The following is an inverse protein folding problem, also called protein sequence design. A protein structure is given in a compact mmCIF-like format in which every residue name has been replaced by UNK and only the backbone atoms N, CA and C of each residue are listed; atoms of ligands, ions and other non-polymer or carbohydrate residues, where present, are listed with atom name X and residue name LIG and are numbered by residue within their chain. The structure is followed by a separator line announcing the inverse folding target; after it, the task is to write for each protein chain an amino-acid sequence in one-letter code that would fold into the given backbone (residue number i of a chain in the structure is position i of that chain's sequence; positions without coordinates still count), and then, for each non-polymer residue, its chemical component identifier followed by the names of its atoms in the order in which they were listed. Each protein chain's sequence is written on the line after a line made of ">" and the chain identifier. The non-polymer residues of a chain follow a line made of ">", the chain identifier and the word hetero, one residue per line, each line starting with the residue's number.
data_IF_310949224961
#
_entry.id   IF_310949224961
#
_cell.length_a   1.000
_cell.length_b   1.000
_cell.length_c   1.000
_cell.angle_alpha   90.00
_cell.angle_beta   90.00
_cell.angle_gamma   90.00
#
_symmetry.space_group_name_H-M   'P 1'
#
loop_
_entity.id
_entity.type
_entity.pdbx_description
1 polymer ?
#
# COMPACT_ATOMS: atom_id res chain seq x y z
N UNK A 1 7.43 21.41 0.98
CA UNK A 1 8.52 20.57 1.46
C UNK A 1 7.59 19.36 2.61
N UNK A 2 6.67 20.39 3.67
CA UNK A 2 5.45 19.56 4.33
C UNK A 2 5.11 18.77 3.60
N UNK A 3 4.03 18.91 2.94
CA UNK A 3 2.99 17.52 2.30
C UNK A 3 3.92 16.65 2.12
N UNK A 4 4.87 16.80 1.16
CA UNK A 4 5.76 15.84 1.16
C UNK A 4 6.10 14.63 1.87
N UNK A 5 6.71 15.03 3.21
CA UNK A 5 6.72 14.36 4.13
C UNK A 5 5.40 13.82 4.81
N UNK A 6 3.93 14.22 4.75
CA UNK A 6 2.71 14.12 5.40
C UNK A 6 2.22 12.86 4.73
N UNK A 7 2.63 12.85 3.06
CA UNK A 7 1.99 11.81 2.57
C UNK A 7 3.39 10.57 2.62
N UNK A 8 4.67 10.63 2.23
CA UNK A 8 5.46 9.65 2.67
C UNK A 8 4.79 9.07 4.19
N UNK A 9 4.94 9.87 5.09
CA UNK A 9 4.74 9.36 6.60
C UNK A 9 3.01 8.53 6.40
N UNK A 10 1.98 9.03 5.95
CA UNK A 10 0.85 8.47 5.62
C UNK A 10 1.10 6.75 5.75
N UNK A 11 2.06 6.75 4.17
CA UNK A 11 2.09 5.28 3.67
C UNK A 11 2.55 4.90 4.54
N UNK A 12 4.25 5.06 5.39
CA UNK A 12 4.85 4.39 6.24
C UNK A 12 3.88 3.85 7.34
N UNK A 13 2.80 4.46 7.47
CA UNK A 13 2.21 4.08 8.52
C UNK A 13 1.11 2.94 8.19
N UNK A 14 0.54 3.14 7.02
CA UNK A 14 -0.39 2.34 6.04
C UNK A 14 0.48 0.76 6.11
N UNK A 15 1.73 0.81 5.79
CA UNK A 15 2.28 -0.34 4.72
C UNK A 15 3.54 -1.24 6.18
N UNK A 16 3.15 -0.30 6.71
CA UNK A 16 3.29 -0.73 8.53
C UNK A 16 2.91 -1.61 9.04
N UNK A 17 1.57 -1.50 9.12
CA UNK A 17 0.00 -2.51 9.07
C UNK A 17 0.71 -3.90 8.16
N UNK A 18 1.19 -3.93 6.92
CA UNK A 18 1.39 -5.46 6.18
C UNK A 18 2.24 -6.16 7.50
N UNK A 19 3.32 -5.34 8.37
CA UNK A 19 4.16 -6.18 9.10
C UNK A 19 3.51 -7.20 10.25
N UNK A 20 2.12 -6.42 10.63
CA UNK A 20 1.14 -6.71 11.61
C UNK A 20 0.67 -7.87 11.27
N UNK A 21 0.05 -7.73 9.71
CA UNK A 21 -0.73 -8.66 9.11
C UNK A 21 0.05 -10.05 9.12
N UNK A 22 1.38 -9.82 8.82
CA UNK A 22 2.57 -11.02 8.30
C UNK A 22 2.28 -11.34 9.63
N UNK A 23 2.78 -11.39 10.81
CA UNK A 23 2.56 -11.78 11.70
C UNK A 23 1.42 -12.66 12.56
N UNK A 24 0.41 -11.68 12.56
CA UNK A 24 -0.48 -12.31 12.99
C UNK A 24 -1.21 -13.62 13.11
N UNK A 25 -1.79 -14.43 14.24
CA UNK A 25 -2.26 -15.47 13.81
C UNK A 25 -3.16 -15.91 12.53
N UNK A 26 -2.90 -17.03 11.62
CA UNK A 26 -3.59 -17.55 10.77
C UNK A 26 -5.60 -17.13 11.17
N UNK A 27 -5.84 -17.82 11.87
CA UNK A 27 -7.90 -17.60 12.42
C UNK A 27 -7.63 -16.06 12.73
N UNK A 28 -7.23 -15.54 13.22
CA UNK A 28 -7.35 -14.26 13.16
C UNK A 28 -7.53 -12.87 12.55
N UNK A 29 -6.52 -13.40 11.02
CA UNK A 29 -6.37 -12.93 10.08
C UNK A 29 -7.36 -12.89 9.11
N UNK A 30 -7.72 -14.47 8.61
CA UNK A 30 -9.43 -14.91 8.29
C UNK A 30 -10.39 -14.52 8.61
N UNK A 31 -10.85 -14.20 10.40
CA UNK A 31 -11.89 -13.47 10.67
C UNK A 31 -11.94 -12.22 10.63
N UNK A 32 -10.65 -11.20 10.46
CA UNK A 32 -10.98 -9.95 10.35
C UNK A 32 -11.65 -10.19 8.36
N UNK A 33 -11.05 -10.41 7.75
CA UNK A 33 -12.25 -10.81 6.28
C UNK A 33 -13.42 -11.10 6.50
N UNK A 34 -13.64 -11.81 7.77
CA UNK A 34 -15.41 -12.34 7.38
C UNK A 34 -15.78 -10.83 8.48
N UNK A 35 -14.95 -10.14 9.38
CA UNK A 35 -15.73 -8.92 10.09
C UNK A 35 -15.72 -7.85 9.25
N UNK A 36 -14.86 -7.84 7.91
CA UNK A 36 -15.25 -6.65 6.96
C UNK A 36 -16.24 -6.81 5.76
N UNK A 37 -17.27 -7.86 5.99
CA UNK A 37 -17.96 -8.88 4.87
C UNK A 37 -17.05 -9.17 3.89
N UNK A 38 -15.83 -10.22 3.86
CA UNK A 38 -15.20 -10.67 2.56
C UNK A 38 -15.19 -11.78 2.78
N UNK A 39 -15.10 -12.60 1.54
CA UNK A 39 -14.55 -13.62 1.78
C UNK A 39 -13.23 -14.01 1.83
N UNK A 40 -12.41 -14.80 3.65
CA UNK A 40 -11.41 -15.35 4.04
C UNK A 40 -10.80 -15.87 2.63
N UNK A 41 -9.62 -15.96 2.62
CA UNK A 41 -8.52 -16.36 1.48
C UNK A 41 -8.59 -17.41 1.95
N UNK A 42 -8.32 -18.45 1.16
CA UNK A 42 -8.64 -19.93 0.98
C UNK A 42 -7.34 -20.80 2.63
N UNK A 43 -7.78 -21.55 2.59
CA UNK A 43 -6.86 -22.40 4.11
C UNK A 43 -5.97 -23.28 3.27
N UNK A 44 -5.38 -22.79 2.57
CA UNK A 44 -4.27 -23.73 1.70
C UNK A 44 -2.62 -23.24 2.27
N UNK A 45 -1.41 -23.90 2.23
CA UNK A 45 -0.25 -23.48 2.11
C UNK A 45 0.15 -22.24 1.51
N UNK A 46 -0.18 -22.91 0.03
CA UNK A 46 0.28 -21.42 -0.94
C UNK A 46 -0.30 -20.33 -0.52
N UNK A 47 -2.01 -19.77 -0.38
CA UNK A 47 -2.56 -18.67 -0.39
C UNK A 47 -1.92 -18.18 1.49
N UNK A 48 -1.27 -19.25 2.20
CA UNK A 48 -1.14 -18.30 3.54
C UNK A 48 0.40 -17.89 3.21
N UNK A 49 1.06 -18.94 2.52
CA UNK A 49 2.68 -18.27 2.29
C UNK A 49 2.36 -17.13 1.48
N UNK A 50 1.81 -16.78 0.44
CA UNK A 50 1.66 -15.62 -0.47
C UNK A 50 0.78 -14.51 0.37
N UNK A 51 -0.07 -14.57 1.38
CA UNK A 51 0.12 -13.50 2.17
C UNK A 51 0.66 -12.65 3.17
N UNK A 52 1.27 -13.98 3.80
CA UNK A 52 2.39 -13.55 4.68
C UNK A 52 3.81 -12.88 4.13
N UNK A 53 3.95 -13.44 2.82
CA UNK A 53 4.94 -12.27 2.12
C UNK A 53 4.94 -11.13 1.68
N UNK A 54 3.25 -11.17 1.42
CA UNK A 54 3.44 -9.86 0.51
C UNK A 54 3.24 -8.83 1.77
N UNK A 55 2.29 -9.40 2.99
CA UNK A 55 2.87 -8.70 4.33
C UNK A 55 4.43 -8.09 4.88
N UNK A 56 4.90 -9.08 4.69
CA UNK A 56 6.39 -8.90 5.06
C UNK A 56 6.92 -7.81 3.90
N UNK A 57 6.83 -7.77 2.45
CA UNK A 57 7.13 -6.64 1.78
C UNK A 57 6.41 -5.58 1.66
N UNK A 58 5.10 -5.22 2.41
CA UNK A 58 4.31 -3.95 2.66
C UNK A 58 4.91 -3.55 3.91
N UNK A 59 5.54 -4.62 5.11
CA UNK A 59 6.14 -3.96 5.98
C UNK A 59 7.42 -3.62 5.67
N UNK A 60 8.99 -3.77 4.62
CA UNK A 60 9.53 -3.04 3.83
C UNK A 60 9.43 -1.85 3.37
N UNK A 61 8.46 -1.79 2.82
CA UNK A 61 8.11 -0.81 2.01
C UNK A 61 7.76 0.38 3.25
N UNK A 62 7.32 0.05 3.97
CA UNK A 62 7.09 1.14 5.05
C UNK A 62 8.24 1.79 5.42
N UNK A 63 9.51 0.52 6.13
CA UNK A 63 10.78 1.24 6.08
C UNK A 63 11.20 2.24 4.90
N UNK A 64 11.19 1.78 3.78
CA UNK A 64 11.48 2.58 2.76
C UNK A 64 10.89 4.09 2.85
N UNK A 65 9.28 4.10 3.36
CA UNK A 65 8.66 5.13 3.43
C UNK A 65 9.23 6.01 4.42
N UNK A 66 9.58 5.53 5.45
CA UNK A 66 9.98 6.40 6.76
C UNK A 66 11.48 6.76 6.47
N UNK A 67 12.24 6.24 5.87
CA UNK A 67 13.64 6.32 5.30
C UNK A 67 13.48 7.56 4.53
N UNK A 68 12.79 7.69 3.42
CA UNK A 68 11.94 9.19 2.48
C UNK A 68 11.29 10.14 3.47
N UNK A 69 10.77 9.93 4.25
CA UNK A 69 9.93 10.97 5.08
C UNK A 69 10.59 11.55 6.35
N UNK A 70 11.84 11.15 6.46
CA UNK A 70 12.59 11.50 7.16
C UNK A 70 13.91 12.89 6.41
N UNK A 71 14.16 12.37 5.24
CA UNK A 71 15.05 13.52 4.30
C UNK A 71 14.57 13.38 2.90
N UNK A 72 13.31 13.48 3.06
CA UNK A 72 13.10 13.57 1.02
C UNK A 72 13.86 14.18 0.24
N UNK A 73 14.70 14.96 0.32
CA UNK A 73 15.30 15.92 -0.64
C UNK A 73 17.08 14.93 -0.27
N UNK A 74 17.53 14.60 0.86
CA UNK A 74 19.03 13.76 1.17
C UNK A 74 18.40 12.27 -0.02
N UNK A 75 17.07 12.13 -0.43
CA UNK A 75 16.71 10.64 -0.79
C UNK A 75 16.56 10.78 -2.50
N UNK A 76 16.82 12.42 -3.03
CA UNK A 76 16.09 12.33 -4.27
C UNK A 76 15.51 11.56 -5.07
N UNK A 77 17.18 10.55 -5.04
CA UNK A 77 16.62 9.80 -6.39
C UNK A 77 16.09 8.25 -5.79
N UNK A 78 15.19 8.25 -5.17
CA UNK A 78 14.12 7.04 -4.43
C UNK A 78 13.02 7.64 -4.59
N UNK A 79 12.46 9.22 -4.46
CA UNK A 79 11.34 9.41 -4.66
C UNK A 79 10.71 9.47 -5.62
N UNK A 80 11.51 9.22 -7.27
CA UNK A 80 10.25 8.81 -8.04
C UNK A 80 10.00 7.36 -8.15
N UNK A 81 10.90 6.64 -7.37
CA UNK A 81 10.53 5.19 -7.27
C UNK A 81 9.54 5.34 -6.33
N UNK A 82 9.20 5.65 -5.47
CA UNK A 82 8.05 5.98 -4.47
C UNK A 82 7.11 6.14 -5.28
N UNK A 83 6.84 7.36 -5.86
CA UNK A 83 6.14 7.53 -7.00
C UNK A 83 5.49 6.93 -7.84
N UNK A 84 6.76 6.06 -8.65
CA UNK A 84 6.01 5.61 -9.81
C UNK A 84 5.39 4.06 -9.36
N UNK A 85 5.84 3.80 -7.89
CA UNK A 85 5.57 2.61 -7.10
C UNK A 85 3.94 2.53 -7.24
N UNK A 86 3.63 3.92 -6.26
CA UNK A 86 2.36 4.22 -6.14
C UNK A 86 1.28 4.31 -6.90
N UNK A 87 2.16 4.88 -8.07
CA UNK A 87 0.65 4.98 -9.24
C UNK A 87 0.57 3.82 -10.09
N UNK A 88 1.89 3.04 -10.08
CA UNK A 88 1.60 1.35 -10.51
C UNK A 88 0.70 0.50 -9.80
N UNK A 89 0.97 0.68 -8.29
CA UNK A 89 0.52 -0.38 -7.26
C UNK A 89 -1.29 0.39 -7.67
N UNK A 90 -1.27 1.40 -7.50
CA UNK A 90 -2.43 2.26 -7.75
C UNK A 90 -3.17 2.25 -9.03
N UNK A 91 -2.86 1.52 -10.14
CA UNK A 91 -3.44 0.66 -11.45
C UNK A 91 -3.73 -0.73 -11.29
N UNK A 92 -3.01 -1.37 -10.76
CA UNK A 92 -3.43 -2.63 -9.97
C UNK A 92 -4.95 -2.75 -9.64
N UNK A 93 -4.58 -2.10 -8.58
CA UNK A 93 -5.87 -1.64 -7.62
C UNK A 93 -7.82 -1.70 -8.21
N UNK A 94 -7.13 -0.60 -9.25
CA UNK A 94 -8.22 -0.35 -10.25
C UNK A 94 -8.35 -1.74 -10.96
N UNK A 95 -7.36 -2.27 -11.37
CA UNK A 95 -7.67 -3.45 -12.38
C UNK A 95 -8.30 -4.95 -11.70
N UNK A 96 -7.94 -4.61 -10.19
CA UNK A 96 -9.02 -6.03 -9.20
C UNK A 96 -10.19 -5.23 -8.93
N UNK A 97 -10.52 -3.63 -8.79
CA UNK A 97 -11.49 -3.70 -8.98
C UNK A 97 -12.44 -4.23 -9.98
N UNK A 98 -12.10 -4.33 -10.98
CA UNK A 98 -12.79 -4.19 -12.24
C UNK A 98 -13.38 -6.27 -12.40
N UNK A 99 -12.17 -6.57 -11.57
CA UNK A 99 -12.37 -8.27 -11.75
C UNK A 99 -13.13 -9.11 -10.63
N UNK A 100 -13.36 -8.34 -9.20
CA UNK A 100 -14.25 -8.37 -8.85
C UNK A 100 -15.58 -8.18 -8.62
N UNK A 101 -16.69 -9.49 -8.58
CA UNK A 101 -18.06 -8.96 -8.81
C UNK A 101 -18.80 -8.22 -7.82
N UNK A 102 -17.57 -7.97 -6.25
CA UNK A 102 -18.31 -7.63 -5.52
C UNK A 102 -18.50 -5.82 -5.44
N UNK A 103 -20.01 -5.33 -5.36
CA UNK A 103 -19.38 -4.23 -5.30
C UNK A 103 -18.81 -3.18 -3.91
N UNK A 104 -18.82 -3.93 -2.56
CA UNK A 104 -18.48 -3.38 -1.52
C UNK A 104 -16.38 -3.52 -2.18
N UNK A 105 -15.84 -4.09 -2.75
CA UNK A 105 -14.63 -4.48 -3.19
C UNK A 105 -14.41 -3.85 -4.11
N UNK A 106 -15.13 -3.49 -5.27
CA UNK A 106 -14.98 -2.50 -6.42
C UNK A 106 -14.80 -1.47 -6.05
N UNK A 107 -15.79 -0.91 -4.79
CA UNK A 107 -15.65 0.46 -3.99
C UNK A 107 -14.60 1.04 -3.62
N UNK A 108 -13.85 -0.12 -2.96
CA UNK A 108 -12.69 0.55 -1.72
C UNK A 108 -11.55 0.28 -2.93
N UNK A 109 -10.92 -0.97 -3.55
CA UNK A 109 -9.97 -0.87 -4.44
C UNK A 109 -10.11 0.12 -5.59
N UNK A 110 -11.18 1.11 -5.61
CA UNK A 110 -11.18 2.15 -6.93
C UNK A 110 -10.54 2.91 -5.91
N UNK A 111 -11.00 3.51 -4.35
CA UNK A 111 -10.59 4.31 -3.66
C UNK A 111 -9.53 4.80 -3.27
N UNK A 112 -8.74 3.02 -3.11
CA UNK A 112 -7.68 2.98 -2.92
C UNK A 112 -6.54 3.06 -4.04
N UNK A 113 -6.92 2.95 -5.21
CA UNK A 113 -6.22 2.92 -6.22
C UNK A 113 -6.21 4.44 -6.72
N UNK A 114 -7.17 5.16 -6.42
CA UNK A 114 -7.39 6.56 -6.84
C UNK A 114 -6.50 7.15 -5.57
N UNK A 115 -6.71 6.69 -4.40
CA UNK A 115 -5.69 7.55 -3.82
C UNK A 115 -3.95 7.52 -3.97
N UNK A 116 -3.79 5.80 -4.34
CA UNK A 116 -2.03 5.88 -4.57
C UNK A 116 -1.77 6.74 -5.69
N UNK A 117 -2.68 6.77 -6.80
CA UNK A 117 -2.32 7.29 -7.99
C UNK A 117 -2.08 8.75 -7.63
N UNK A 118 -3.23 9.29 -7.02
CA UNK A 118 -3.15 10.75 -7.09
C UNK A 118 -2.14 11.62 -6.22
N UNK A 119 -1.72 10.41 -5.12
CA UNK A 119 -0.76 10.51 -3.95
C UNK A 119 1.08 10.29 -4.75
N UNK A 120 0.98 9.42 -6.17
CA UNK A 120 2.21 9.45 -6.19
C UNK A 120 2.31 10.35 -7.74
N UNK A 121 1.31 11.08 -7.95
CA UNK A 121 0.77 12.07 -8.87
C UNK A 121 1.79 13.54 -8.24
N UNK A 122 1.16 13.40 -7.08
CA UNK A 122 1.59 14.35 -5.75
C UNK A 122 3.35 14.43 -5.33
N UNK A 123 3.57 13.92 -5.47
CA UNK A 123 5.07 13.21 -5.30
C UNK A 123 6.11 13.74 -6.10
N UNK A 124 5.51 13.65 -7.30
CA UNK A 124 6.54 13.74 -8.74
C UNK A 124 6.12 15.01 -8.49
N UNK A 125 4.85 16.14 -8.72
CA UNK A 125 4.88 17.64 -8.59
C UNK A 125 5.76 18.08 -7.35
N UNK A 126 5.55 17.49 -6.35
CA UNK A 126 6.64 17.98 -5.23
C UNK A 126 8.04 17.99 -5.47
N UNK A 127 8.89 16.81 -6.06
CA UNK A 127 9.84 16.66 -5.91
C UNK A 127 10.36 18.08 -7.41
N UNK A 128 9.48 18.07 -8.44
CA UNK A 128 9.90 18.55 -9.64
C UNK A 128 9.62 20.14 -8.93
N UNK A 129 9.06 20.37 -8.67
CA UNK A 129 9.18 21.91 -7.72
C UNK A 129 10.37 21.97 -6.73
N UNK A 130 10.62 20.79 -5.68
CA UNK A 130 11.62 21.52 -4.94
C UNK A 130 13.30 21.14 -5.93
N UNK A 131 13.28 21.28 -7.04
CA UNK A 131 14.80 20.70 -8.18
C UNK A 131 14.69 22.45 -8.35
#
# INVERSE_FOLDING_TARGET
>A
MKGMKIILYIYAIIYFFGFIFAFLPWPTLTESFTSAGVAPPADDMLSMFWIRMSGVAFGLAAIFFVILARDPLGYRGMLPFAAYGQICVGFSYFSLGAWYEFPLTVWTSSIEGLLLITTGVLLLIFVKKAV
#
